data_IF_721032505913
#
_entry.id   IF_721032505913
#
_cell.length_a   1.000
_cell.length_b   1.000
_cell.length_c   1.000
_cell.angle_alpha   90.00
_cell.angle_beta   90.00
_cell.angle_gamma   90.00
#
_symmetry.space_group_name_H-M   'P 1'
#
loop_
_entity.id
_entity.type
_entity.pdbx_description
1 polymer ?
#
# COMPACT_ATOMS: atom_id res chain seq x y z
N UNK A 1 -14.61 12.82 -6.66
CA UNK A 1 -15.62 12.27 -6.30
C UNK A 1 -16.78 11.69 -7.26
N UNK A 2 -17.66 12.02 -7.90
CA UNK A 2 -18.58 11.50 -8.93
C UNK A 2 -17.78 10.29 -9.53
N UNK A 3 -16.87 10.50 -10.39
CA UNK A 3 -15.89 9.21 -10.85
C UNK A 3 -15.82 8.26 -9.93
N UNK A 4 -15.67 8.29 -9.05
CA UNK A 4 -15.39 7.19 -7.94
C UNK A 4 -17.24 6.71 -7.42
N UNK A 5 -17.87 7.34 -7.60
CA UNK A 5 -19.09 7.09 -7.21
C UNK A 5 -19.61 6.07 -8.49
N UNK A 6 -19.30 6.48 -9.26
CA UNK A 6 -19.80 5.77 -10.71
C UNK A 6 -18.83 4.33 -10.95
N UNK A 7 -17.75 4.39 -10.67
CA UNK A 7 -16.91 2.88 -10.76
C UNK A 7 -17.61 1.82 -9.90
N UNK A 8 -18.10 2.81 -8.29
CA UNK A 8 -18.72 1.73 -7.61
C UNK A 8 -20.14 0.92 -7.45
N UNK A 9 -21.21 2.06 -8.36
CA UNK A 9 -22.51 1.83 -9.04
C UNK A 9 -22.88 1.20 -10.22
N UNK A 10 -21.57 1.68 -11.46
CA UNK A 10 -22.16 1.55 -12.59
C UNK A 10 -21.20 0.78 -13.49
N UNK A 11 -20.26 0.49 -12.89
CA UNK A 11 -19.55 -0.50 -13.67
C UNK A 11 -19.15 -1.71 -13.16
N UNK A 12 -19.18 -2.36 -13.86
CA UNK A 12 -19.65 -4.11 -13.73
C UNK A 12 -18.28 -4.79 -12.79
N UNK A 13 -18.37 -5.00 -11.48
CA UNK A 13 -17.97 -5.43 -10.62
C UNK A 13 -16.98 -4.34 -9.90
N UNK A 14 -17.07 -3.20 -10.41
CA UNK A 14 -16.18 -2.01 -10.19
C UNK A 14 -16.33 -1.69 -8.23
N UNK A 15 -17.24 -2.31 -7.73
CA UNK A 15 -17.53 -2.11 -6.19
C UNK A 15 -16.55 -3.04 -5.75
N UNK A 16 -16.12 -4.57 -6.28
CA UNK A 16 -15.36 -4.95 -5.48
C UNK A 16 -14.01 -4.57 -5.50
N UNK A 17 -13.71 -4.32 -7.19
CA UNK A 17 -12.31 -3.65 -7.92
C UNK A 17 -11.34 -2.75 -6.49
N UNK A 18 -12.71 -1.81 -6.54
CA UNK A 18 -12.48 -0.86 -5.63
C UNK A 18 -12.02 -0.92 -4.30
N UNK A 19 -12.71 -2.22 -3.41
CA UNK A 19 -12.79 -1.99 -2.14
C UNK A 19 -11.52 -3.25 -1.82
N UNK A 20 -11.24 -3.75 -3.10
CA UNK A 20 -10.36 -4.67 -2.88
C UNK A 20 -8.72 -4.05 -3.13
N UNK A 21 -8.70 -3.04 -4.06
CA UNK A 21 -7.43 -1.97 -3.83
C UNK A 21 -7.57 -1.42 -2.56
N UNK A 22 -7.97 -0.75 -2.01
CA UNK A 22 -8.39 0.09 -0.90
C UNK A 22 -8.18 -0.91 0.49
N UNK A 23 -8.58 -2.08 0.62
CA UNK A 23 -8.16 -2.77 1.55
C UNK A 23 -6.89 -3.82 1.11
N UNK A 24 -6.44 -3.56 -0.10
CA UNK A 24 -4.88 -4.25 -0.31
C UNK A 24 -4.19 -3.10 0.28
N UNK A 25 -4.42 -1.76 -0.04
CA UNK A 25 -3.29 -0.86 0.29
C UNK A 25 -2.92 -0.88 2.06
N UNK A 26 -3.77 -1.39 2.78
CA UNK A 26 -3.82 -1.78 4.35
C UNK A 26 -3.13 -3.29 4.41
N UNK A 27 -3.57 -3.97 3.70
CA UNK A 27 -2.91 -5.21 3.27
C UNK A 27 -1.51 -5.41 3.34
N UNK A 28 -0.88 -4.64 2.33
CA UNK A 28 0.28 -3.74 1.86
C UNK A 28 1.53 -3.67 3.04
N UNK A 29 1.11 -2.61 3.77
CA UNK A 29 1.66 -2.21 5.23
C UNK A 29 1.45 -3.06 6.39
N UNK A 30 0.55 -4.49 6.42
CA UNK A 30 0.58 -5.55 7.39
C UNK A 30 2.14 -6.07 6.75
N UNK A 31 2.10 -6.34 5.88
CA UNK A 31 3.02 -7.19 5.20
C UNK A 31 4.34 -6.68 5.41
N UNK A 32 4.12 -5.12 4.76
CA UNK A 32 5.41 -3.82 5.18
C UNK A 32 5.99 -4.26 6.74
N UNK A 33 5.29 -4.32 7.68
CA UNK A 33 5.08 -4.18 9.39
C UNK A 33 5.89 -5.58 9.86
N UNK A 34 5.46 -6.30 9.08
CA UNK A 34 6.16 -7.64 9.56
C UNK A 34 7.05 -7.87 8.93
N UNK A 35 7.39 -7.52 7.16
CA UNK A 35 8.33 -7.95 6.87
C UNK A 35 9.82 -7.01 7.20
N UNK A 36 10.11 -5.61 7.94
CA UNK A 36 10.59 -4.98 8.50
C UNK A 36 10.76 -5.64 10.25
N UNK A 37 9.98 -5.97 10.86
CA UNK A 37 9.88 -6.74 11.85
C UNK A 37 10.87 -8.06 12.03
N UNK A 38 10.32 -8.84 10.73
CA UNK A 38 11.29 -9.55 11.00
C UNK A 38 12.83 -9.67 10.57
N UNK A 39 13.07 -8.83 9.46
CA UNK A 39 14.56 -8.11 9.75
C UNK A 39 15.15 -7.70 10.93
N UNK A 40 14.47 -7.05 11.26
CA UNK A 40 14.85 -6.62 12.99
C UNK A 40 15.27 -7.43 13.73
N UNK A 41 14.29 -8.80 14.06
CA UNK A 41 14.09 -9.90 15.12
C UNK A 41 15.28 -10.54 14.70
N UNK A 42 15.77 -10.96 13.82
CA UNK A 42 16.96 -11.92 13.19
C UNK A 42 18.03 -10.99 12.68
N UNK A 43 18.34 -9.66 12.65
CA UNK A 43 19.50 -9.16 12.43
C UNK A 43 19.34 -8.78 10.73
N UNK A 44 18.32 -9.11 10.20
CA UNK A 44 19.11 -9.23 8.39
C UNK A 44 19.27 -7.88 7.90
N UNK A 45 18.92 -6.59 8.85
CA UNK A 45 19.61 -5.01 8.23
C UNK A 45 21.23 -5.63 8.33
N UNK A 46 21.99 -5.91 8.15
CA UNK A 46 23.16 -6.48 8.52
C UNK A 46 23.32 -6.17 6.35
N UNK A 47 23.01 -7.03 5.66
CA UNK A 47 22.99 -6.71 4.65
C UNK A 47 22.43 -5.55 4.56
N UNK A 48 23.43 -4.88 4.18
CA UNK A 48 22.98 -3.25 4.19
C UNK A 48 22.23 -2.99 2.88
N UNK A 49 23.26 -3.13 1.67
CA UNK A 49 22.25 -2.91 0.63
C UNK A 49 20.89 -3.27 0.12
N UNK A 50 20.34 -4.25 0.45
CA UNK A 50 19.80 -4.99 0.61
C UNK A 50 18.06 -4.26 1.69
N UNK A 51 18.46 -3.72 2.63
CA UNK A 51 18.06 -3.19 4.18
C UNK A 51 17.97 -1.63 3.64
N UNK A 52 19.01 -1.12 2.72
CA UNK A 52 18.82 0.76 2.49
C UNK A 52 18.25 0.68 1.24
N UNK A 53 17.49 -0.34 0.16
CA UNK A 53 16.48 -0.35 -0.87
C UNK A 53 15.44 -0.76 0.05
N UNK A 54 15.16 -1.44 0.90
CA UNK A 54 13.91 -1.86 1.87
C UNK A 54 13.73 -0.66 2.36
N UNK A 55 14.28 0.25 2.90
CA UNK A 55 13.99 1.69 3.31
C UNK A 55 13.78 2.81 2.47
N UNK A 56 14.37 2.64 0.99
CA UNK A 56 13.68 3.25 0.03
C UNK A 56 12.13 3.15 -0.40
N UNK A 57 12.33 1.61 -0.75
CA UNK A 57 10.86 1.30 -0.82
C UNK A 57 9.70 1.23 0.15
N UNK A 58 10.15 1.28 1.62
CA UNK A 58 9.03 1.95 2.65
C UNK A 58 8.71 3.00 2.10
N UNK A 59 9.39 3.87 1.69
CA UNK A 59 8.84 5.89 1.66
C UNK A 59 8.54 5.75 0.27
N UNK A 60 8.64 4.63 -0.68
CA UNK A 60 8.15 4.99 -1.42
C UNK A 60 6.42 4.51 -1.74
N UNK A 61 6.23 3.57 -0.94
CA UNK A 61 5.10 2.66 -0.65
C UNK A 61 3.50 4.07 0.11
N UNK A 62 4.79 4.56 1.08
CA UNK A 62 4.39 5.52 1.89
C UNK A 62 3.38 6.98 0.80
N UNK A 63 4.68 7.27 -0.13
CA UNK A 63 4.06 8.22 -0.61
C UNK A 63 2.98 7.69 -1.96
N UNK A 64 2.96 6.88 -2.72
CA UNK A 64 2.20 6.46 -3.45
C UNK A 64 0.89 6.08 -2.75
N UNK A 65 0.77 5.83 -1.21
CA UNK A 65 -0.97 5.37 -0.87
C UNK A 65 -1.22 6.48 -0.01
N UNK A 66 0.05 7.95 0.18
CA UNK A 66 -0.61 9.04 0.76
C UNK A 66 -1.18 9.63 -0.44
N UNK A 67 -0.74 9.44 -1.89
CA UNK A 67 -1.23 10.25 -2.87
C UNK A 67 -2.71 9.48 -3.36
N UNK A 68 -2.42 8.18 -3.25
CA UNK A 68 -3.52 7.16 -3.71
C UNK A 68 -4.98 7.61 -2.88
N UNK A 69 -4.79 7.85 -1.64
CA UNK A 69 -5.57 8.42 -0.51
C UNK A 69 -6.76 9.56 -0.90
N UNK A 70 -5.64 10.92 -1.30
CA UNK A 70 -6.19 11.89 -2.12
C UNK A 70 -7.03 11.77 -3.00
N UNK A 71 -7.28 11.07 -4.38
CA UNK A 71 -7.20 10.55 -5.31
C UNK A 71 -9.36 10.63 -5.52
N UNK A 72 -9.82 9.98 -4.71
CA UNK A 72 -11.46 9.86 -4.59
C UNK A 72 -12.12 11.21 -4.09
N UNK A 73 -11.08 12.19 -3.54
CA UNK A 73 -11.56 13.49 -3.08
C UNK A 73 -13.12 13.69 -2.23
N UNK A 74 -12.58 12.93 -1.00
CA UNK A 74 -13.61 12.97 -0.24
C UNK A 74 -13.67 14.06 0.76
#
# INVERSE_FOLDING_TARGET
>A
FSSVAHICRDVNYGWIIRYLHANGASMFFLCLFIHIGRGLYYGSFTLTETWNMGIILLFTVMATAFMGYVLPWG
#
